data_IF_847140495019
#
_entry.id   IF_847140495019
#
_cell.length_a   1.000
_cell.length_b   1.000
_cell.length_c   1.000
_cell.angle_alpha   90.00
_cell.angle_beta   90.00
_cell.angle_gamma   90.00
#
_symmetry.space_group_name_H-M   'P 1'
#
loop_
_entity.id
_entity.type
_entity.pdbx_description
1 polymer ?
#
# COMPACT_ATOMS: atom_id res chain seq x y z
N UNK A 1 0.17 11.22 -0.64
CA UNK A 1 0.45 9.92 -1.35
C UNK A 1 -0.27 9.96 -2.73
N UNK A 2 0.97 9.52 -3.17
CA UNK A 2 0.30 8.99 -4.98
C UNK A 2 0.25 7.45 -5.08
N UNK A 3 -0.42 6.73 -5.83
CA UNK A 3 -0.11 5.19 -5.75
C UNK A 3 -0.62 4.88 -7.54
N UNK A 4 0.67 4.65 -8.16
CA UNK A 4 0.60 3.92 -9.61
C UNK A 4 0.73 2.56 -9.47
N UNK A 5 -0.60 2.81 -10.31
CA UNK A 5 -0.58 1.15 -10.69
C UNK A 5 -0.10 0.83 -12.40
N UNK A 6 0.86 0.00 -12.30
CA UNK A 6 1.69 -0.28 -13.87
C UNK A 6 0.74 -1.52 -14.53
N UNK A 7 1.32 -2.99 -14.14
CA UNK A 7 1.11 -4.36 -15.23
C UNK A 7 -0.15 -4.65 -13.96
N UNK A 8 -1.00 -5.39 -14.91
CA UNK A 8 -1.70 -6.10 -13.98
C UNK A 8 -1.75 -7.67 -14.81
N UNK A 9 -1.78 -8.84 -13.83
CA UNK A 9 -1.09 -10.29 -13.87
C UNK A 9 -2.26 -11.02 -13.09
N UNK A 10 -2.73 -11.82 -14.30
CA UNK A 10 -4.19 -13.03 -14.12
C UNK A 10 -3.58 -13.98 -13.03
N UNK A 11 -2.52 -14.21 -12.21
CA UNK A 11 -1.44 -14.77 -11.76
C UNK A 11 -0.54 -14.49 -11.13
N UNK A 12 -0.31 -14.39 -9.88
CA UNK A 12 0.80 -13.68 -9.18
C UNK A 12 1.16 -13.82 -7.83
N UNK A 13 2.17 -14.37 -7.34
CA UNK A 13 2.51 -14.06 -5.63
C UNK A 13 2.12 -12.63 -5.25
N UNK A 14 1.31 -12.40 -4.25
CA UNK A 14 0.90 -11.25 -3.88
C UNK A 14 1.95 -10.93 -2.89
N UNK A 15 2.78 -10.02 -2.67
CA UNK A 15 4.08 -9.68 -1.52
C UNK A 15 3.28 -9.63 0.07
N UNK A 16 1.91 -8.99 0.21
CA UNK A 16 1.71 -8.90 1.34
C UNK A 16 0.98 -10.09 2.26
N UNK A 17 0.50 -10.92 1.60
CA UNK A 17 0.06 -12.04 2.07
C UNK A 17 0.37 -13.35 1.39
N UNK A 18 1.24 -13.53 0.74
CA UNK A 18 1.60 -14.56 -0.06
C UNK A 18 1.26 -15.44 -0.86
N UNK A 19 0.09 -15.28 -1.20
CA UNK A 19 -0.91 -15.79 -1.65
C UNK A 19 -0.92 -15.76 -3.33
N UNK A 20 -0.86 -17.04 -3.97
CA UNK A 20 -1.16 -16.69 -5.38
C UNK A 20 -2.62 -16.06 -6.12
N UNK A 21 -2.85 -14.96 -6.23
CA UNK A 21 -3.92 -14.27 -7.01
C UNK A 21 -3.97 -13.73 -8.31
N UNK A 22 -4.65 -13.26 -8.91
CA UNK A 22 -4.76 -11.80 -9.22
C UNK A 22 -4.28 -10.55 -8.55
N UNK A 23 -3.09 -10.08 -9.25
CA UNK A 23 -2.27 -8.90 -8.63
C UNK A 23 -1.93 -7.47 -9.91
N UNK A 24 -1.60 -6.53 -9.18
CA UNK A 24 -1.08 -5.38 -9.70
C UNK A 24 0.09 -5.23 -9.46
N UNK A 25 0.94 -5.05 -10.17
CA UNK A 25 2.19 -4.20 -10.12
C UNK A 25 1.85 -2.53 -9.71
N UNK A 26 2.30 -2.12 -7.73
CA UNK A 26 1.92 -0.83 -7.02
C UNK A 26 3.42 -0.43 -6.91
N UNK A 27 3.44 1.28 -7.10
CA UNK A 27 4.27 1.62 -6.75
C UNK A 27 3.88 3.40 -6.24
N UNK A 28 4.21 2.88 -4.43
CA UNK A 28 4.08 3.99 -3.93
C UNK A 28 4.89 5.26 -4.08
N UNK A 29 4.81 6.49 -3.95
CA UNK A 29 5.54 7.67 -4.31
C UNK A 29 6.12 8.37 -3.50
N UNK A 30 5.97 7.61 -2.00
CA UNK A 30 6.71 8.03 -0.36
C UNK A 30 7.81 6.73 -0.70
N UNK A 31 7.86 5.95 -0.89
CA UNK A 31 8.86 4.51 -0.79
C UNK A 31 8.11 3.22 -0.46
N UNK A 32 6.87 3.68 0.06
CA UNK A 32 6.13 2.69 1.34
C UNK A 32 6.48 1.19 0.48
N UNK A 33 6.57 0.69 -1.17
CA UNK A 33 6.33 -0.57 -1.71
C UNK A 33 6.68 0.35 -3.33
N UNK A 34 7.88 -0.43 -3.79
CA UNK A 34 8.37 -0.09 -5.04
C UNK A 34 8.02 -1.30 -6.01
N UNK A 35 7.44 -1.12 -7.08
CA UNK A 35 7.35 -2.37 -7.93
C UNK A 35 6.38 -3.84 -7.58
N UNK A 36 6.01 -3.65 -6.78
CA UNK A 36 5.36 -4.49 -5.68
C UNK A 36 3.67 -4.96 -6.29
N UNK A 37 4.53 -6.40 -6.46
CA UNK A 37 3.02 -7.41 -6.59
C UNK A 37 1.74 -7.19 -5.51
N UNK A 38 0.51 -5.93 -5.12
CA UNK A 38 -0.65 -6.53 -4.57
C UNK A 38 -1.79 -7.18 -5.28
N UNK A 39 -2.16 -8.40 -4.74
CA UNK A 39 -3.77 -8.93 -4.90
C UNK A 39 -4.51 -7.11 -4.28
N UNK A 40 -6.30 -6.86 -5.14
CA UNK A 40 -6.84 -5.51 -4.76
C UNK A 40 -7.01 -5.70 -3.27
N UNK A 41 -7.01 -6.60 -2.73
CA UNK A 41 -7.50 -6.58 -1.22
C UNK A 41 -6.44 -6.24 -0.25
N UNK A 42 -5.01 -6.34 -0.48
CA UNK A 42 -4.19 -6.17 -0.18
C UNK A 42 -3.47 -4.56 -0.45
N UNK A 43 -3.61 -4.43 -1.90
CA UNK A 43 -3.71 -3.16 -2.25
C UNK A 43 -4.63 -1.82 -1.13
N UNK A 44 -5.75 -1.74 -1.28
CA UNK A 44 -6.49 -1.35 -0.31
C UNK A 44 -6.38 -1.32 0.90
N UNK A 45 -5.64 -2.52 1.81
CA UNK A 45 -4.87 -2.13 3.11
C UNK A 45 -3.82 -1.59 2.95
N UNK A 46 -3.11 -1.75 2.02
CA UNK A 46 -1.43 -1.04 2.11
C UNK A 46 -1.47 0.26 2.15
N UNK A 47 -2.84 0.94 1.22
CA UNK A 47 -3.24 1.99 1.10
C UNK A 47 -3.61 3.01 2.17
N UNK A 48 -4.66 1.83 2.66
CA UNK A 48 -5.44 2.76 3.91
C UNK A 48 -4.18 2.99 5.41
N UNK A 49 -3.36 1.75 5.65
CA UNK A 49 -2.23 1.69 6.71
C UNK A 49 -1.46 2.89 6.39
N UNK A 50 -1.26 3.35 5.07
CA UNK A 50 0.12 4.18 4.66
C UNK A 50 -0.86 5.70 4.65
N UNK A 51 -1.75 5.70 4.14
CA UNK A 51 -2.66 7.22 4.23
C UNK A 51 -2.31 7.44 5.67
N UNK A 52 -3.14 6.44 6.94
CA UNK A 52 -2.68 6.73 8.31
C UNK A 52 -1.84 7.45 8.93
N UNK A 53 -0.75 6.47 8.32
CA UNK A 53 0.50 7.34 8.90
C UNK A 53 1.02 8.42 8.13
N UNK A 54 0.30 9.27 7.38
CA UNK A 54 0.74 10.50 6.88
C UNK A 54 -0.30 11.85 7.28
N UNK A 55 -1.07 11.10 8.44
CA UNK A 55 -1.72 12.12 9.11
C UNK A 55 -1.20 12.59 9.80
N UNK A 56 -0.73 13.68 10.27
CA UNK A 56 0.06 14.47 11.57
C UNK A 56 -0.75 13.86 12.76
N UNK A 57 -0.20 12.71 13.94
CA UNK A 57 -1.11 13.02 14.76
C UNK A 57 -1.30 14.00 15.49
N UNK A 58 -2.75 14.63 15.23
CA UNK A 58 -2.69 16.16 15.67
C UNK A 58 -3.60 15.26 17.48
N UNK A 59 -3.08 14.94 18.53
CA UNK A 59 -2.86 14.64 19.82
C UNK A 59 -1.44 14.97 20.75
N UNK A 60 -0.68 16.08 20.35
CA UNK A 60 0.18 16.32 21.06
C UNK A 60 -0.49 18.10 21.82
N UNK A 61 -1.63 17.60 22.83
CA UNK A 61 -2.11 18.53 23.80
C UNK A 61 -1.88 18.44 25.23
N UNK A 62 -0.69 18.25 25.44
CA UNK A 62 -0.24 18.60 27.15
C UNK A 62 0.97 19.35 27.20
N UNK A 63 0.42 20.63 27.44
CA UNK A 63 1.50 21.56 28.23
C UNK A 63 1.83 21.41 29.63
N UNK A 64 2.57 22.37 29.85
CA UNK A 64 2.97 21.94 31.14
C UNK A 64 1.87 22.77 32.26
#
# INVERSE_FOLDING_TARGET
MLVELSTWQPSCTCVWCEKERECVETTFSDGFLEKANLCWKCLQTSYKVRSRQQEPSSNASDSP
#
